data_IF_573473879375
#
_entry.id   IF_573473879375
#
_cell.length_a   1.000
_cell.length_b   1.000
_cell.length_c   1.000
_cell.angle_alpha   90.00
_cell.angle_beta   90.00
_cell.angle_gamma   90.00
#
_symmetry.space_group_name_H-M   'P 1'
#
loop_
_entity.id
_entity.type
_entity.pdbx_description
1 polymer ?
#
# COMPACT_ATOMS: atom_id res chain seq x y z
N UNK A 1 8.17 -16.11 3.65
CA UNK A 1 8.23 -15.77 2.54
C UNK A 1 7.17 -14.63 2.37
N UNK A 2 7.57 -12.95 2.20
CA UNK A 2 6.27 -12.04 1.97
C UNK A 2 5.82 -11.80 0.45
N UNK A 3 5.68 -12.99 -0.27
CA UNK A 3 5.16 -12.61 -1.47
C UNK A 3 3.75 -11.92 -1.25
N UNK A 4 3.13 -12.72 -0.47
CA UNK A 4 1.28 -12.20 -0.41
C UNK A 4 1.65 -10.46 -0.06
N UNK A 5 2.34 -9.67 0.33
CA UNK A 5 2.94 -8.36 0.87
C UNK A 5 3.15 -7.63 -0.50
N UNK A 6 3.85 -8.13 -1.57
CA UNK A 6 4.22 -7.28 -2.50
C UNK A 6 3.14 -7.35 -3.70
N UNK A 7 2.11 -8.75 -3.63
CA UNK A 7 0.56 -8.82 -4.25
C UNK A 7 0.37 -7.58 -3.73
N UNK A 8 -0.17 -7.93 -2.56
CA UNK A 8 -1.16 -6.45 -1.97
C UNK A 8 -0.93 -4.97 -2.34
N UNK A 9 0.30 -5.08 -2.48
CA UNK A 9 1.04 -3.42 -2.40
C UNK A 9 1.01 -3.04 -4.19
N UNK A 10 1.08 -4.48 -4.77
CA UNK A 10 0.75 -3.87 -6.39
C UNK A 10 -0.91 -4.13 -6.88
N UNK A 11 -1.74 -4.40 -5.61
CA UNK A 11 -2.65 -4.26 -5.98
C UNK A 11 -3.29 -3.35 -6.10
N UNK A 12 -2.88 -2.54 -4.41
CA UNK A 12 -3.00 -1.30 -4.20
C UNK A 12 -2.82 -0.22 -4.93
N UNK A 13 -1.57 -0.13 -5.35
CA UNK A 13 -1.00 0.48 -6.67
C UNK A 13 -1.73 0.45 -7.95
N UNK A 14 -2.19 -0.32 -8.52
CA UNK A 14 -3.00 -0.25 -9.40
C UNK A 14 -4.59 0.23 -9.26
N UNK A 15 -5.17 -0.05 -8.20
CA UNK A 15 -5.76 0.09 -7.42
C UNK A 15 -6.28 1.79 -7.57
N UNK A 16 -4.89 2.64 -7.16
CA UNK A 16 -5.09 3.58 -7.14
C UNK A 16 -4.52 4.63 -7.48
N UNK A 17 -3.68 4.28 -8.63
CA UNK A 17 -2.32 5.04 -9.18
C UNK A 17 -1.28 5.15 -8.64
N UNK A 18 -0.98 5.03 -7.31
CA UNK A 18 0.07 5.85 -6.73
C UNK A 18 1.35 4.65 -7.19
N UNK A 19 2.32 5.34 -7.06
CA UNK A 19 3.60 5.36 -7.58
C UNK A 19 3.80 4.73 -6.65
N UNK A 20 5.14 3.59 -6.53
CA UNK A 20 5.39 2.69 -5.67
C UNK A 20 6.60 3.66 -4.42
N UNK A 21 7.09 4.58 -4.99
CA UNK A 21 7.96 5.31 -4.56
C UNK A 21 7.22 6.43 -3.58
N UNK A 22 6.35 7.10 -3.74
CA UNK A 22 5.11 7.66 -2.97
C UNK A 22 4.60 6.64 -2.05
N UNK A 23 3.90 5.78 -2.26
CA UNK A 23 3.60 5.01 -1.45
C UNK A 23 4.53 4.60 -0.44
N UNK A 24 5.82 4.51 -0.65
CA UNK A 24 6.76 3.92 0.47
C UNK A 24 7.32 4.72 1.22
N UNK A 25 7.41 6.39 0.60
CA UNK A 25 7.26 7.24 1.68
C UNK A 25 6.07 7.65 2.54
N UNK A 26 4.62 7.25 2.10
CA UNK A 26 3.18 7.25 2.53
C UNK A 26 3.24 6.52 3.75
N UNK A 27 3.44 5.27 3.43
CA UNK A 27 2.87 4.03 4.20
C UNK A 27 4.46 3.78 5.16
N UNK A 28 5.47 4.04 5.13
CA UNK A 28 6.45 3.65 6.24
C UNK A 28 7.99 4.22 6.01
N UNK A 29 7.58 5.65 5.59
CA UNK A 29 8.81 6.99 5.59
C UNK A 29 9.96 6.22 4.11
N UNK A 30 9.66 5.77 3.53
CA UNK A 30 10.82 4.84 2.72
C UNK A 30 10.34 5.02 1.58
N UNK A 31 11.35 5.65 0.78
CA UNK A 31 10.36 5.57 -0.92
C UNK A 31 10.97 4.43 -1.64
N UNK A 32 11.67 3.74 -0.94
CA UNK A 32 12.29 2.38 -1.74
C UNK A 32 12.27 1.18 -1.16
N UNK A 33 10.84 1.34 -0.16
CA UNK A 33 10.52 0.09 0.03
C UNK A 33 9.87 -0.74 -0.62
N UNK A 34 9.07 -0.26 -2.00
CA UNK A 34 8.57 -1.09 -2.70
C UNK A 34 9.90 -2.12 -3.73
N UNK A 35 10.34 -1.21 -3.94
CA UNK A 35 11.62 -1.74 -4.90
C UNK A 35 12.48 -3.02 -4.50
N UNK A 36 12.97 -2.65 -2.97
CA UNK A 36 13.19 -3.52 -2.25
C UNK A 36 12.72 -4.65 -1.65
N UNK A 37 11.95 -4.72 -1.71
CA UNK A 37 11.06 -5.92 -1.59
C UNK A 37 10.29 -6.70 -2.95
N UNK A 38 10.52 -5.83 -3.99
CA UNK A 38 10.51 -6.48 -5.43
C UNK A 38 11.61 -6.92 -5.74
N UNK A 39 13.24 -7.04 -5.53
CA UNK A 39 14.19 -7.62 -5.21
C UNK A 39 14.04 -8.33 -4.15
N UNK A 40 13.23 -9.05 -3.64
CA UNK A 40 13.06 -9.94 -2.47
C UNK A 40 14.23 -9.72 -1.27
N UNK A 41 14.08 -8.15 -0.82
CA UNK A 41 14.41 -7.93 0.15
C UNK A 41 13.88 -7.88 1.31
N UNK A 42 14.32 -8.34 2.22
CA UNK A 42 13.35 -8.44 3.58
C UNK A 42 13.21 -6.74 4.60
N UNK A 43 11.89 -7.21 5.24
CA UNK A 43 11.20 -6.35 5.83
C UNK A 43 10.96 -6.70 7.42
N UNK A 44 11.03 -5.94 7.92
CA UNK A 44 10.72 -6.21 9.47
C UNK A 44 9.23 -5.96 9.67
N UNK A 45 9.24 -7.25 10.89
CA UNK A 45 7.23 -6.75 11.48
C UNK A 45 6.09 -5.59 11.37
N UNK A 46 7.43 -4.74 11.89
CA UNK A 46 6.56 -3.34 12.14
C UNK A 46 6.40 -2.97 11.29
N UNK A 47 7.51 -2.47 10.01
CA UNK A 47 6.87 -2.26 8.88
C UNK A 47 5.86 -2.68 8.11
N UNK A 48 5.83 -3.97 7.97
CA UNK A 48 4.74 -5.01 7.61
C UNK A 48 3.19 -4.36 7.74
N UNK A 49 3.42 -4.22 9.04
CA UNK A 49 2.35 -3.61 9.51
C UNK A 49 1.85 -2.31 9.49
N UNK A 50 2.74 -1.22 9.48
CA UNK A 50 2.59 -0.53 8.87
C UNK A 50 1.77 -0.13 7.55
N UNK A 51 2.50 -0.93 6.56
CA UNK A 51 2.54 -1.12 5.07
C UNK A 51 0.68 -1.65 5.21
N UNK A 52 0.27 -2.83 5.62
CA UNK A 52 -0.73 -3.04 5.51
C UNK A 52 -2.12 -2.41 6.46
N UNK A 53 -1.21 -1.76 7.27
CA UNK A 53 -2.43 -0.82 8.06
C UNK A 53 -2.69 0.52 7.04
N UNK A 54 -1.67 1.29 6.41
CA UNK A 54 -1.69 2.17 5.56
C UNK A 54 -2.70 1.49 4.67
N UNK A 55 -2.64 0.49 3.76
CA UNK A 55 -3.74 -0.27 2.45
C UNK A 55 -5.08 0.22 3.14
N UNK A 56 -5.22 -0.69 4.36
CA UNK A 56 -6.36 -0.96 5.02
C UNK A 56 -7.40 0.63 5.18
N UNK A 57 -6.20 1.55 5.88
CA UNK A 57 -6.84 2.87 5.48
C UNK A 57 -7.27 3.14 4.39
N UNK A 58 -6.81 3.21 3.99
CA UNK A 58 -6.59 3.90 2.65
C UNK A 58 -8.30 3.72 1.98
N UNK A 59 -8.17 1.83 2.01
CA UNK A 59 -8.90 1.60 1.15
C UNK A 59 -10.50 1.90 1.83
N UNK A 60 -10.56 1.76 2.98
CA UNK A 60 -11.32 2.37 3.54
C UNK A 60 -11.93 3.38 3.53
N UNK A 61 -11.12 4.44 3.32
CA UNK A 61 -11.45 5.95 3.21
C UNK A 61 -12.27 6.20 1.63
N UNK A 62 -11.65 5.43 0.94
CA UNK A 62 -12.25 5.25 -0.51
C UNK A 62 -13.59 4.57 -0.34
N UNK A 63 -13.61 3.32 -0.05
CA UNK A 63 -15.02 3.13 0.52
C UNK A 63 -16.46 3.74 0.75
N UNK A 64 -15.73 4.87 1.63
CA UNK A 64 -16.34 5.95 2.37
C UNK A 64 -17.18 6.40 1.54
N UNK A 65 -16.04 7.19 0.64
CA UNK A 65 -16.35 8.54 0.02
C UNK A 65 -16.81 7.93 -1.51
N UNK A 66 -16.77 6.59 -2.10
CA UNK A 66 -17.77 5.93 -3.19
C UNK A 66 -19.10 5.70 -2.64
N UNK A 67 -19.69 5.42 -1.49
CA UNK A 67 -21.02 5.81 -0.70
C UNK A 67 -21.30 7.12 -0.89
N UNK A 68 -20.94 8.23 -0.65
CA UNK A 68 -21.82 9.58 -0.92
C UNK A 68 -21.57 10.16 -2.46
N UNK A 69 -20.71 9.33 -3.27
CA UNK A 69 -20.87 9.89 -4.55
C UNK A 69 -21.72 9.29 -5.73
N UNK A 70 -22.36 8.06 -5.35
CA UNK A 70 -23.27 7.88 -5.96
C UNK A 70 -24.97 8.30 -6.46
N UNK A 71 -24.85 9.29 -5.98
CA UNK A 71 -26.36 10.28 -6.11
C UNK A 71 -25.86 11.95 -7.05
N UNK A 72 -25.85 11.68 -8.11
CA UNK A 72 -25.70 12.59 -8.98
C UNK A 72 -26.28 12.41 -10.64
#
# INVERSE_FOLDING_TARGET
>A
MHQNLITEIDEFLAETGLSGYRFGLLAAKNGRLVDRLKGGGRVWPETEAQVLGFIRQRRAERATTNRTGAAA
#
